data_IF_351719996165
#
_entry.id   IF_351719996165
#
_cell.length_a   1.000
_cell.length_b   1.000
_cell.length_c   1.000
_cell.angle_alpha   90.00
_cell.angle_beta   90.00
_cell.angle_gamma   90.00
#
_symmetry.space_group_name_H-M   'P 1'
#
loop_
_entity.id
_entity.type
_entity.pdbx_description
1 polymer ?
#
# COMPACT_ATOMS: atom_id res chain seq x y z
N UNK A 1 -4.18 13.85 -22.98
CA UNK A 1 -4.78 13.17 -22.16
C UNK A 1 -5.13 11.60 -21.75
N UNK A 2 -4.85 10.76 -22.44
CA UNK A 2 -4.77 9.30 -21.99
C UNK A 2 -3.67 8.94 -21.22
N UNK A 3 -2.54 9.42 -21.54
CA UNK A 3 -1.15 9.68 -21.07
C UNK A 3 -1.22 10.04 -19.51
N UNK A 4 -1.34 11.21 -19.08
CA UNK A 4 -1.50 11.55 -17.96
C UNK A 4 -2.48 10.35 -16.63
N UNK A 5 -3.89 10.11 -17.59
CA UNK A 5 -4.55 9.40 -16.87
C UNK A 5 -4.02 7.44 -16.85
N UNK A 6 -2.69 7.26 -17.52
CA UNK A 6 -2.28 6.41 -17.06
C UNK A 6 -0.95 6.48 -16.50
N UNK A 7 -0.82 7.43 -15.85
CA UNK A 7 0.73 7.83 -15.10
C UNK A 7 0.22 8.26 -13.55
N UNK A 8 -1.06 8.82 -13.85
CA UNK A 8 -2.12 9.07 -12.39
C UNK A 8 -2.53 7.74 -12.08
N UNK A 9 -2.86 5.96 -13.05
CA UNK A 9 -2.71 5.08 -12.34
C UNK A 9 -1.71 4.51 -12.07
N UNK A 10 -0.79 4.52 -12.58
CA UNK A 10 0.31 4.02 -12.50
C UNK A 10 1.29 4.71 -11.02
N UNK A 11 0.77 5.91 -10.58
CA UNK A 11 1.53 6.34 -9.66
C UNK A 11 0.45 5.92 -8.44
N UNK A 12 -1.00 5.64 -8.23
CA UNK A 12 -1.55 4.92 -7.45
C UNK A 12 -0.96 3.71 -6.98
N UNK A 13 -0.37 3.21 -7.83
CA UNK A 13 0.72 1.65 -7.68
C UNK A 13 1.64 1.40 -7.28
N UNK A 14 2.23 2.05 -8.11
CA UNK A 14 4.15 2.10 -8.19
C UNK A 14 5.03 3.50 -8.62
N UNK A 15 4.32 4.21 -6.92
CA UNK A 15 4.39 5.67 -7.42
C UNK A 15 6.22 6.09 -7.95
N UNK A 16 6.90 5.59 -7.25
CA UNK A 16 8.65 5.66 -7.59
C UNK A 16 9.21 5.67 -9.07
N UNK A 17 8.24 4.58 -9.52
CA UNK A 17 8.42 4.51 -10.75
C UNK A 17 7.85 5.26 -12.29
N UNK A 18 6.92 6.26 -11.62
CA UNK A 18 5.98 6.77 -12.24
C UNK A 18 6.24 8.28 -12.88
N UNK A 19 7.43 8.75 -11.79
CA UNK A 19 8.34 9.96 -12.19
C UNK A 19 9.02 9.76 -13.11
N UNK A 20 9.55 8.84 -13.32
CA UNK A 20 11.20 8.54 -14.59
C UNK A 20 10.10 8.50 -15.72
N UNK A 21 9.07 7.71 -15.80
CA UNK A 21 8.37 7.07 -16.37
C UNK A 21 7.21 7.96 -17.62
N UNK A 22 7.13 9.08 -16.90
CA UNK A 22 6.36 10.26 -17.35
C UNK A 22 7.29 11.12 -17.97
N UNK A 23 8.26 11.34 -17.74
CA UNK A 23 9.74 11.70 -18.61
C UNK A 23 10.16 10.84 -19.56
N UNK A 24 10.26 9.54 -19.63
CA UNK A 24 10.23 8.99 -20.45
C UNK A 24 9.17 9.11 -21.76
N UNK A 25 8.01 9.26 -21.35
CA UNK A 25 6.86 9.89 -22.21
C UNK A 25 6.90 10.95 -22.59
N UNK A 26 7.88 11.74 -22.56
CA UNK A 26 7.79 13.16 -22.76
C UNK A 26 6.96 14.58 -22.37
N UNK A 27 6.25 13.80 -21.52
CA UNK A 27 5.02 14.60 -20.78
C UNK A 27 5.75 16.05 -19.71
N UNK A 28 5.61 17.20 -20.03
CA UNK A 28 6.39 18.43 -19.60
C UNK A 28 6.36 18.11 -17.73
N UNK A 29 7.34 17.95 -17.31
CA UNK A 29 7.73 18.31 -15.56
C UNK A 29 6.90 18.75 -14.32
N UNK A 30 5.96 19.72 -14.93
CA UNK A 30 4.93 20.23 -14.23
C UNK A 30 3.82 19.08 -14.11
N UNK A 31 3.70 18.87 -15.39
CA UNK A 31 2.53 17.94 -15.52
C UNK A 31 2.67 16.97 -14.74
N UNK A 32 3.94 16.15 -14.67
CA UNK A 32 4.53 14.93 -14.64
C UNK A 32 3.97 15.06 -12.98
N UNK A 33 4.70 16.20 -12.32
CA UNK A 33 4.76 15.93 -10.88
C UNK A 33 3.36 16.15 -10.73
N UNK A 34 2.44 16.97 -10.77
CA UNK A 34 0.96 17.03 -10.60
C UNK A 34 0.46 15.76 -10.83
N UNK A 35 0.51 14.98 -11.79
CA UNK A 35 -0.26 13.93 -12.14
C UNK A 35 -0.12 12.55 -10.80
N UNK A 36 1.60 12.59 -10.36
CA UNK A 36 2.26 11.79 -9.87
C UNK A 36 1.86 12.61 -8.30
N UNK A 37 1.72 12.97 -7.79
CA UNK A 37 1.26 13.82 -6.63
C UNK A 37 -0.21 13.34 -6.31
N UNK A 38 -1.17 14.03 -7.03
CA UNK A 38 -2.53 13.14 -7.49
C UNK A 38 -3.56 11.99 -7.43
N UNK A 39 -2.21 11.22 -8.00
CA UNK A 39 -2.03 9.92 -8.39
C UNK A 39 -1.52 8.94 -6.86
N UNK A 40 -0.95 9.63 -6.46
CA UNK A 40 -0.23 9.27 -5.43
C UNK A 40 -1.06 8.97 -3.91
N UNK A 41 -1.37 10.53 -3.65
CA UNK A 41 -2.54 10.88 -2.44
C UNK A 41 -3.57 10.17 -2.76
N UNK A 42 -4.46 10.44 -4.57
CA UNK A 42 -5.48 9.95 -4.46
C UNK A 42 -5.51 8.28 -4.29
N UNK A 43 -4.55 7.43 -5.17
CA UNK A 43 -4.43 6.02 -4.65
C UNK A 43 -4.11 5.88 -3.36
N UNK A 44 -3.67 6.49 -2.57
CA UNK A 44 -3.16 6.30 -1.25
C UNK A 44 -4.91 6.16 -0.11
N UNK A 45 -5.22 7.12 -0.44
CA UNK A 45 -6.61 7.50 0.01
C UNK A 45 -7.64 6.33 -0.39
N UNK A 46 -7.26 5.99 -1.21
CA UNK A 46 -9.01 4.96 -2.08
C UNK A 46 -8.50 3.56 -1.59
N UNK A 47 -6.90 2.98 -1.43
CA UNK A 47 -6.72 2.08 -0.82
C UNK A 47 -6.86 1.90 0.99
N UNK A 48 -6.49 2.72 1.85
CA UNK A 48 -6.45 3.54 2.76
C UNK A 48 -8.18 3.03 3.31
N UNK A 49 -9.10 3.88 2.79
CA UNK A 49 -10.45 3.67 2.73
C UNK A 49 -11.12 2.76 2.84
N UNK A 50 -10.93 1.62 1.51
CA UNK A 50 -11.22 0.39 0.61
C UNK A 50 -10.57 -0.54 2.23
N UNK A 51 -9.37 -0.59 2.33
CA UNK A 51 -9.31 -1.39 3.30
C UNK A 51 -9.81 -2.19 4.02
N UNK A 52 -10.62 -1.13 4.73
CA UNK A 52 -11.58 -1.06 6.21
C UNK A 52 -12.98 -2.15 5.55
N UNK A 53 -13.87 -2.05 4.78
CA UNK A 53 -15.02 -2.96 4.57
C UNK A 53 -14.25 -4.13 3.07
N UNK A 54 -12.96 -3.81 2.90
CA UNK A 54 -12.85 -4.71 1.96
C UNK A 54 -12.31 -6.23 3.34
N UNK A 55 -11.79 -5.39 4.31
CA UNK A 55 -11.24 -6.63 5.65
C UNK A 55 -12.50 -7.29 6.20
N UNK A 56 -13.59 -6.25 6.35
CA UNK A 56 -14.82 -6.81 7.16
C UNK A 56 -15.74 -7.86 5.82
N UNK A 57 -15.17 -7.39 4.73
CA UNK A 57 -16.19 -7.92 3.40
C UNK A 57 -15.55 -9.32 3.62
N UNK A 58 -14.09 -9.04 3.20
CA UNK A 58 -13.62 -10.83 3.37
C UNK A 58 -13.57 -11.81 4.58
N UNK A 59 -14.43 -11.29 5.71
CA UNK A 59 -14.51 -11.74 7.03
C UNK A 59 -16.21 -12.13 6.62
N UNK A 60 -17.31 -11.56 6.13
CA UNK A 60 -18.51 -11.80 6.23
C UNK A 60 -18.56 -12.54 4.68
N UNK A 61 -17.63 -12.78 3.51
CA UNK A 61 -18.44 -13.57 2.75
C UNK A 61 -17.38 -15.18 3.00
N UNK A 62 -16.49 -14.89 4.10
CA UNK A 62 -16.01 -16.29 4.46
C UNK A 62 -16.96 -17.48 4.61
N UNK A 63 -17.77 -17.44 5.16
CA UNK A 63 -18.70 -18.72 5.57
C UNK A 63 -19.57 -18.83 4.44
N UNK A 64 -19.47 -17.78 3.39
CA UNK A 64 -20.17 -18.32 2.36
C UNK A 64 -19.28 -19.15 0.92
N UNK A 65 -17.72 -18.72 0.94
CA UNK A 65 -17.07 -19.33 0.64
C UNK A 65 -16.52 -20.47 0.77
N UNK A 66 -16.61 -20.78 2.41
CA UNK A 66 -16.74 -22.52 2.73
C UNK A 66 -18.12 -23.03 2.43
N UNK A 67 -19.02 -22.65 2.14
CA UNK A 67 -20.45 -23.44 1.65
C UNK A 67 -20.24 -24.10 0.20
N UNK A 68 -19.62 -23.04 -0.61
CA UNK A 68 -19.18 -23.14 -2.31
C UNK A 68 -18.31 -23.73 -2.31
N UNK A 69 -17.62 -24.40 -1.49
CA UNK A 69 -16.50 -25.58 -1.96
C UNK A 69 -16.98 -26.78 -2.41
N UNK A 70 -16.27 -27.92 -3.10
CA UNK A 70 -17.06 -28.48 -3.73
C UNK A 70 -16.35 -30.34 -3.02
N UNK A 71 -17.36 -31.16 -2.40
CA UNK A 71 -17.11 -32.00 -1.50
C UNK A 71 -15.55 -32.28 -1.48
N UNK A 72 -14.86 -32.69 -2.82
CA UNK A 72 -14.02 -33.35 -3.02
C UNK A 72 -12.49 -32.85 -2.15
N UNK A 73 -12.59 -31.49 -2.08
CA UNK A 73 -11.73 -30.62 -1.22
C UNK A 73 -12.11 -30.06 0.35
N UNK A 74 -12.85 -30.86 0.61
CA UNK A 74 -13.91 -31.15 2.04
C UNK A 74 -12.46 -31.00 2.81
N UNK A 75 -11.96 -32.33 3.25
CA UNK A 75 -11.13 -32.84 3.86
C UNK A 75 -10.23 -31.87 4.42
N UNK A 76 -9.49 -31.28 3.46
CA UNK A 76 -8.15 -30.27 3.89
C UNK A 76 -8.32 -28.88 4.06
N UNK A 77 -9.73 -28.34 3.45
CA UNK A 77 -10.49 -27.16 3.67
C UNK A 77 -10.98 -26.97 5.08
N UNK A 78 -12.12 -27.98 5.55
CA UNK A 78 -13.26 -27.89 6.41
C UNK A 78 -11.64 -27.60 8.01
N UNK A 79 -10.76 -28.24 7.46
CA UNK A 79 -10.36 -27.98 9.11
C UNK A 79 -9.70 -26.25 8.87
N UNK A 80 -9.61 -25.76 7.96
CA UNK A 80 -9.10 -24.24 7.91
C UNK A 80 -10.32 -23.24 7.56
N UNK A 81 -11.58 -23.76 7.28
CA UNK A 81 -12.41 -23.16 7.64
C UNK A 81 -13.00 -23.20 9.18
N UNK A 82 -13.15 -23.76 9.89
CA UNK A 82 -13.29 -24.39 11.37
C UNK A 82 -11.92 -23.30 12.36
N UNK A 83 -10.51 -23.55 11.63
CA UNK A 83 -9.12 -22.73 12.55
C UNK A 83 -9.62 -21.28 12.39
N UNK A 84 -10.41 -20.88 11.29
CA UNK A 84 -10.57 -19.42 10.94
C UNK A 84 -11.62 -18.82 11.98
N UNK A 85 -12.64 -19.36 11.92
CA UNK A 85 -13.73 -18.65 12.84
C UNK A 85 -13.70 -19.32 14.23
N UNK A 86 -12.45 -20.18 14.78
CA UNK A 86 -12.33 -20.22 16.32
C UNK A 86 -11.46 -18.78 16.41
N UNK A 87 -11.75 -18.28 17.33
CA UNK A 87 -11.18 -16.71 17.78
C UNK A 87 -9.59 -17.22 18.21
N UNK A 88 -8.92 -17.46 17.63
CA UNK A 88 -7.46 -17.69 17.76
C UNK A 88 -6.81 -16.50 19.06
N UNK A 89 -6.73 -17.14 20.40
CA UNK A 89 -6.04 -16.73 21.72
C UNK A 89 -4.61 -15.68 20.48
N UNK A 90 -4.37 -14.76 20.68
CA UNK A 90 -3.15 -13.96 19.86
C UNK A 90 -2.18 -14.42 20.26
N UNK A 91 -1.68 -15.05 19.50
CA UNK A 91 0.00 -16.13 19.55
C UNK A 91 1.06 -14.81 19.66
N UNK A 92 1.66 -14.52 21.18
CA UNK A 92 2.26 -13.39 21.12
C UNK A 92 3.82 -13.92 20.78
N UNK A 93 3.86 -15.03 20.53
CA UNK A 93 5.10 -15.74 19.94
C UNK A 93 5.12 -16.35 18.19
N UNK A 94 4.88 -15.86 17.33
CA UNK A 94 5.43 -16.33 15.78
C UNK A 94 6.17 -15.58 15.41
N UNK A 95 6.82 -16.11 14.66
CA UNK A 95 8.34 -15.96 13.40
C UNK A 95 7.49 -14.41 13.08
N UNK A 96 6.22 -14.37 12.55
CA UNK A 96 5.62 -12.82 11.79
C UNK A 96 5.77 -11.82 12.72
N UNK A 97 5.40 -12.49 13.97
CA UNK A 97 5.05 -11.56 15.47
C UNK A 97 6.09 -10.82 15.61
N UNK A 98 7.42 -11.75 15.68
CA UNK A 98 8.43 -11.10 16.31
C UNK A 98 9.30 -10.27 14.94
N UNK A 99 8.91 -10.79 13.72
CA UNK A 99 9.32 -9.88 12.69
C UNK A 99 8.72 -8.14 12.98
N UNK A 100 7.22 -8.17 12.68
CA UNK A 100 6.78 -7.09 13.09
C UNK A 100 6.83 -6.47 14.31
N UNK A 101 7.15 -7.13 15.51
CA UNK A 101 8.04 -6.58 17.00
C UNK A 101 9.29 -6.38 16.61
N UNK A 102 10.18 -6.57 15.96
CA UNK A 102 11.49 -5.90 15.33
C UNK A 102 11.29 -4.73 14.60
N UNK A 103 10.57 -4.85 13.81
CA UNK A 103 10.23 -3.91 13.22
C UNK A 103 9.42 -2.12 13.44
N UNK A 104 8.91 -2.85 14.60
CA UNK A 104 8.21 -1.85 15.52
C UNK A 104 9.42 -1.35 16.29
N UNK A 105 10.40 -2.15 17.02
CA UNK A 105 11.18 -1.94 17.73
C UNK A 105 12.85 -1.37 17.14
N UNK A 106 12.85 -1.50 15.89
CA UNK A 106 14.25 -1.14 15.72
C UNK A 106 13.89 0.64 14.39
N UNK A 107 12.53 0.24 14.06
CA UNK A 107 12.24 1.55 12.73
C UNK A 107 11.27 1.99 13.35
N UNK A 108 10.66 2.16 14.60
CA UNK A 108 9.65 2.91 14.79
C UNK A 108 8.64 3.33 14.22
N UNK A 109 7.43 4.51 14.50
CA UNK A 109 6.44 4.76 13.56
C UNK A 109 7.15 5.46 12.44
N UNK A 110 8.12 5.94 12.28
CA UNK A 110 8.69 7.46 11.39
C UNK A 110 9.81 6.66 10.37
N UNK A 111 10.26 5.10 10.57
CA UNK A 111 10.81 4.01 9.49
C UNK A 111 9.74 2.94 8.94
N UNK A 112 9.02 3.28 9.30
CA UNK A 112 7.70 2.88 8.17
C UNK A 112 6.92 4.04 7.57
N UNK A 113 6.71 4.88 8.20
CA UNK A 113 6.51 6.11 7.54
C UNK A 113 7.44 6.13 6.32
N UNK A 114 8.79 6.35 6.47
CA UNK A 114 9.76 6.76 5.52
C UNK A 114 10.06 5.47 4.52
N UNK A 115 10.11 4.24 4.74
CA UNK A 115 10.01 3.06 4.11
C UNK A 115 9.11 2.72 3.19
N UNK A 116 7.52 2.88 3.42
CA UNK A 116 6.53 2.86 2.89
C UNK A 116 6.63 3.18 1.61
N UNK A 117 6.37 4.99 0.96
CA UNK A 117 6.64 5.03 -0.26
C UNK A 117 7.59 4.53 -1.42
N UNK A 118 8.61 3.96 -0.38
CA UNK A 118 10.25 3.39 -1.24
C UNK A 118 10.46 2.66 -1.29
N UNK A 119 9.38 1.00 -0.41
CA UNK A 119 10.14 -0.43 -0.52
C UNK A 119 8.23 -0.86 -0.21
N UNK A 120 6.92 0.04 0.00
CA UNK A 120 5.90 -0.65 0.08
C UNK A 120 5.11 -0.26 -1.07
N UNK A 121 4.80 -0.65 -2.40
CA UNK A 121 3.88 0.03 -3.40
C UNK A 121 2.43 0.54 -2.08
N UNK A 122 1.93 2.02 -2.87
CA UNK A 122 0.88 2.37 -2.18
C UNK A 122 -0.14 1.54 -1.59
N UNK A 123 -0.85 0.78 -2.34
CA UNK A 123 -1.76 -0.47 -1.74
C UNK A 123 -1.25 -0.97 -0.71
N UNK A 124 0.00 -1.70 -0.71
CA UNK A 124 0.57 -2.82 0.50
C UNK A 124 0.25 -1.60 1.52
N UNK A 125 1.00 -0.43 1.54
CA UNK A 125 1.53 0.70 2.25
C UNK A 125 0.07 1.21 2.94
N UNK A 126 -0.93 1.59 2.06
CA UNK A 126 -2.08 1.60 2.82
C UNK A 126 -3.26 0.96 3.63
N UNK A 127 -2.98 -0.65 3.05
CA UNK A 127 -3.19 -1.41 4.05
C UNK A 127 -2.76 -1.70 5.01
N UNK A 128 -0.89 -1.82 5.76
CA UNK A 128 -0.28 -1.95 6.44
C UNK A 128 -1.00 -0.63 7.52
N UNK A 129 -0.96 0.46 7.05
CA UNK A 129 -1.41 1.77 7.88
C UNK A 129 -2.74 1.51 8.58
N UNK A 130 -3.98 1.29 7.66
CA UNK A 130 -4.87 0.98 8.06
C UNK A 130 -4.90 0.26 9.10
N UNK A 131 -4.41 -1.66 8.49
CA UNK A 131 -4.25 -2.35 9.91
C UNK A 131 -3.53 -1.83 11.27
N UNK A 132 -2.23 -1.56 11.21
CA UNK A 132 -1.11 -1.45 12.07
C UNK A 132 -1.89 -0.14 13.25
N UNK A 133 -1.86 0.76 12.50
CA UNK A 133 -2.07 2.44 12.85
C UNK A 133 -3.51 3.12 12.95
N UNK A 134 -4.19 2.39 12.15
CA UNK A 134 -5.77 3.02 12.12
C UNK A 134 -6.22 3.29 13.55
N UNK A 135 -5.40 3.55 14.49
CA UNK A 135 -5.80 4.17 16.28
C UNK A 135 -5.25 5.23 15.93
N UNK A 136 -4.23 5.88 15.26
CA UNK A 136 -3.91 7.39 15.35
C UNK A 136 -4.49 8.32 14.72
N UNK A 137 -5.38 9.22 14.87
CA UNK A 137 -6.21 10.19 14.14
C UNK A 137 -5.07 11.35 12.71
N UNK A 138 -3.84 10.93 12.90
CA UNK A 138 -3.09 12.07 11.95
C UNK A 138 -2.56 10.78 11.33
N UNK A 139 -2.15 9.66 11.01
CA UNK A 139 -1.82 8.79 9.73
C UNK A 139 -1.64 9.01 9.04
N UNK A 140 -2.97 9.44 8.58
CA UNK A 140 -3.07 9.82 6.79
C UNK A 140 -2.49 10.75 6.02
N UNK A 141 -1.90 12.27 7.47
CA UNK A 141 -1.43 13.70 7.41
C UNK A 141 0.05 12.83 7.22
N UNK A 142 0.97 12.27 7.91
CA UNK A 142 2.05 11.65 7.88
C UNK A 142 2.63 11.27 6.62
N UNK A 143 1.40 10.24 6.20
CA UNK A 143 1.36 9.41 4.79
C UNK A 143 1.40 10.18 3.83
N UNK A 144 0.77 11.23 3.36
CA UNK A 144 0.70 12.38 2.78
C UNK A 144 1.64 12.89 2.56
N UNK A 145 2.34 13.56 3.58
CA UNK A 145 3.93 14.45 4.28
C UNK A 145 4.55 13.42 3.54
N UNK A 146 4.73 12.32 3.65
CA UNK A 146 5.67 11.45 2.47
C UNK A 146 5.88 11.62 1.41
N UNK A 147 4.90 10.88 0.86
CA UNK A 147 4.10 11.24 -0.77
C UNK A 147 4.73 12.55 -1.06
N UNK A 148 4.61 13.78 -0.47
CA UNK A 148 5.11 14.78 -0.64
C UNK A 148 6.40 14.78 -0.86
N UNK A 149 7.20 14.38 0.24
CA UNK A 149 8.82 14.54 0.47
C UNK A 149 9.64 13.69 -0.66
N UNK A 150 8.93 12.71 -0.83
CA UNK A 150 9.17 11.20 -2.02
C UNK A 150 9.66 12.51 -3.49
N UNK A 151 8.43 13.17 -3.87
CA UNK A 151 7.99 13.95 -5.00
C UNK A 151 9.23 14.82 -5.13
N UNK A 152 9.32 15.50 -3.97
CA UNK A 152 10.92 16.34 -3.83
C UNK A 152 11.80 15.70 -3.82
N UNK A 153 12.08 14.10 -3.07
CA UNK A 153 13.21 13.80 -3.92
C UNK A 153 13.66 13.11 -4.90
N UNK A 154 12.43 12.62 -5.52
CA UNK A 154 12.72 11.87 -7.13
C UNK A 154 12.54 13.47 -8.02
N UNK A 155 12.03 14.26 -7.88
CA UNK A 155 11.95 15.46 -8.66
C UNK A 155 13.77 16.13 -8.14
N UNK A 156 14.55 15.82 -7.29
CA UNK A 156 15.80 16.38 -7.22
C UNK A 156 16.92 15.49 -8.09
N UNK A 157 15.84 13.96 -7.66
CA UNK A 157 17.33 13.43 -8.70
C UNK A 157 17.16 13.17 -10.24
N UNK A 158 15.98 13.59 -10.52
CA UNK A 158 15.64 13.95 -12.16
C UNK A 158 16.01 15.01 -12.73
N UNK A 159 16.05 16.16 -12.00
CA UNK A 159 17.29 17.30 -12.34
C UNK A 159 18.36 17.34 -12.00
N UNK A 160 18.99 16.52 -11.23
CA UNK A 160 20.27 16.33 -11.25
C UNK A 160 20.97 15.13 -12.13
N UNK A 161 20.16 14.09 -13.03
CA UNK A 161 20.40 13.30 -14.32
C UNK A 161 19.16 13.67 -15.17
N UNK A 162 19.42 14.76 -15.81
CA UNK A 162 18.63 14.96 -17.07
C UNK A 162 19.00 14.10 -17.96
N UNK A 163 20.43 13.41 -18.35
CA UNK A 163 20.64 12.78 -19.34
C UNK A 163 20.11 11.52 -19.39
N UNK A 164 19.93 10.86 -18.90
CA UNK A 164 19.11 9.24 -18.62
C UNK A 164 18.07 9.17 -19.14
N UNK A 165 16.83 10.25 -18.98
CA UNK A 165 15.76 9.99 -19.42
C UNK A 165 15.41 11.43 -21.00
N UNK A 166 16.62 11.66 -21.78
CA UNK A 166 16.15 12.65 -22.77
C UNK A 166 17.22 11.71 -23.89
#
# INVERSE_FOLDING_TARGET
MLKILHIVLLASVKYIVTLPYAMIIGLDYEYALLAVLTGGIGGFLFFYYISKPLNRGLILMWPCLCKAIPNSLKGRYHNWCINRTKKKKKRIFTWKNRFISRMRSNYGFWGVIIATPVLLTIPIGAFLANKYYAQRRHIVLYMILSIIGWAGVLSGLVHLFPKVFL
#
